data_IF_511055098032
#
_entry.id   IF_511055098032
#
_cell.length_a   1.000
_cell.length_b   1.000
_cell.length_c   1.000
_cell.angle_alpha   90.00
_cell.angle_beta   90.00
_cell.angle_gamma   90.00
#
_symmetry.space_group_name_H-M   'P 1'
#
loop_
_entity.id
_entity.type
_entity.pdbx_description
1 polymer ?
#
# COMPACT_ATOMS: atom_id res chain seq x y z
N UNK A 1 -20.65 7.94 0.07
CA UNK A 1 -19.78 6.15 0.15
C UNK A 1 -18.99 5.70 -1.24
N UNK A 2 -18.12 5.22 -1.26
CA UNK A 2 -17.12 4.90 -2.79
C UNK A 2 -17.92 3.73 -2.86
N UNK A 3 -18.38 3.29 -4.47
CA UNK A 3 -18.89 2.64 -4.81
C UNK A 3 -18.07 1.23 -4.91
N UNK A 4 -18.86 0.08 -4.68
CA UNK A 4 -17.82 -1.24 -4.75
C UNK A 4 -17.27 -1.40 -5.93
N UNK A 5 -15.95 -2.16 -6.01
CA UNK A 5 -15.23 -2.68 -5.01
C UNK A 5 -14.69 -1.75 -3.96
N UNK A 6 -14.30 -0.20 -4.45
CA UNK A 6 -13.06 0.37 -4.16
C UNK A 6 -13.44 0.80 -2.51
N UNK A 7 -14.68 0.71 -2.03
CA UNK A 7 -16.07 0.83 -0.92
C UNK A 7 -14.91 -0.07 0.16
N UNK A 8 -14.24 -1.66 -0.20
CA UNK A 8 -13.85 -2.75 0.49
C UNK A 8 -12.35 -2.03 0.46
N UNK A 9 -11.66 -1.71 -1.19
CA UNK A 9 -10.57 -2.10 -0.98
C UNK A 9 -9.72 -0.75 -0.21
N UNK A 10 -10.79 0.46 -0.19
CA UNK A 10 -10.29 1.61 0.54
C UNK A 10 -10.49 1.63 2.18
N UNK A 11 -10.85 0.94 2.55
CA UNK A 11 -11.30 0.15 3.94
C UNK A 11 -10.39 -0.49 4.56
N UNK A 12 -10.19 -1.26 3.59
CA UNK A 12 -8.28 -2.12 3.73
C UNK A 12 -7.37 -0.81 3.68
N UNK A 13 -7.02 -0.63 3.14
CA UNK A 13 -6.29 0.77 2.67
C UNK A 13 -5.91 1.47 4.19
N UNK A 14 -7.34 1.91 4.71
CA UNK A 14 -7.43 2.98 5.35
C UNK A 14 -6.91 2.40 7.29
N UNK A 15 -7.26 0.79 7.55
CA UNK A 15 -6.82 0.01 8.17
C UNK A 15 -5.23 -0.28 8.49
N UNK A 16 -4.27 -0.39 7.23
CA UNK A 16 -3.10 -0.90 6.70
C UNK A 16 -2.23 0.56 6.99
N UNK A 17 -2.99 1.66 6.90
CA UNK A 17 -2.50 3.01 7.50
C UNK A 17 -2.40 3.35 8.48
N UNK A 18 -3.77 3.04 9.34
CA UNK A 18 -3.38 3.30 10.79
C UNK A 18 -2.63 2.34 11.64
N UNK A 19 -2.53 1.13 10.88
CA UNK A 19 -1.79 -0.02 11.93
C UNK A 19 -0.11 0.33 11.62
N UNK A 20 0.00 0.81 10.30
CA UNK A 20 1.48 1.49 10.54
C UNK A 20 1.60 2.71 11.16
N UNK A 21 0.55 3.39 11.39
CA UNK A 21 0.81 4.76 12.28
C UNK A 21 0.92 4.35 14.08
N UNK A 22 0.67 3.15 13.90
CA UNK A 22 0.46 2.70 15.19
C UNK A 22 1.63 1.65 15.53
N UNK A 23 2.60 1.48 14.68
CA UNK A 23 3.68 1.03 14.29
C UNK A 23 5.08 1.84 15.08
N UNK A 24 4.77 3.14 13.86
CA UNK A 24 5.37 4.01 13.99
C UNK A 24 5.72 4.95 15.56
N UNK A 25 4.37 4.80 15.94
CA UNK A 25 4.09 5.47 17.51
C UNK A 25 4.84 4.45 18.55
N UNK A 26 5.05 2.98 18.06
CA UNK A 26 5.41 2.07 19.23
C UNK A 26 7.37 2.03 19.02
N UNK A 27 7.63 2.54 18.22
CA UNK A 27 9.08 2.77 17.73
C UNK A 27 9.73 4.22 18.67
N UNK A 28 8.96 4.92 18.13
CA UNK A 28 9.25 6.28 19.16
C UNK A 28 9.00 6.65 20.45
N UNK A 29 7.87 5.32 20.99
CA UNK A 29 7.98 5.27 22.38
C UNK A 29 8.92 4.25 23.34
N UNK A 30 9.34 3.48 22.04
CA UNK A 30 10.88 2.77 22.24
C UNK A 30 11.81 3.34 22.25
N UNK A 31 12.27 4.49 21.71
CA UNK A 31 13.37 5.67 21.22
C UNK A 31 14.23 4.60 20.56
N UNK A 32 13.45 3.67 19.41
CA UNK A 32 14.28 2.83 18.49
C UNK A 32 13.83 3.72 16.90
N UNK A 33 13.32 4.95 17.06
CA UNK A 33 12.85 5.30 15.15
C UNK A 33 14.05 5.86 14.72
N UNK A 34 15.45 6.49 15.11
CA UNK A 34 16.67 7.20 14.81
C UNK A 34 17.34 6.00 14.17
N UNK A 35 16.95 4.61 15.12
CA UNK A 35 17.87 3.19 14.64
C UNK A 35 17.08 2.54 13.98
N UNK A 36 15.71 2.59 13.24
CA UNK A 36 15.25 1.78 12.51
C UNK A 36 14.94 2.66 10.99
N UNK A 37 15.81 2.23 9.91
CA UNK A 37 15.15 2.51 8.91
C UNK A 37 13.77 1.49 8.26
N UNK A 38 12.79 2.48 7.90
CA UNK A 38 11.38 1.96 7.48
C UNK A 38 11.79 1.97 5.65
N UNK A 39 10.84 1.21 5.45
CA UNK A 39 10.57 0.72 3.92
C UNK A 39 9.01 0.04 3.97
N UNK A 40 8.59 0.97 3.26
CA UNK A 40 6.93 0.53 2.75
C UNK A 40 7.26 0.64 1.38
N UNK A 41 6.79 -0.84 0.61
CA UNK A 41 6.35 -1.03 -0.86
C UNK A 41 5.65 -1.99 -0.97
N UNK A 42 4.92 -2.23 -2.11
CA UNK A 42 4.05 -3.10 -2.48
C UNK A 42 5.04 -4.22 -2.94
N UNK A 43 4.19 -5.37 -3.76
CA UNK A 43 4.92 -6.67 -4.25
C UNK A 43 4.56 -6.22 -5.25
N UNK A 44 3.27 -6.00 -5.94
CA UNK A 44 2.68 -5.45 -7.25
C UNK A 44 1.83 -5.08 -7.34
N UNK A 45 1.35 -4.92 -8.94
CA UNK A 45 0.36 -3.66 -9.05
C UNK A 45 -0.88 -4.00 -8.43
N UNK A 46 -2.24 -3.00 -9.07
CA UNK A 46 -3.54 -3.78 -7.86
C UNK A 46 -3.81 -5.00 -8.84
N UNK A 47 -4.44 -5.75 -8.03
CA UNK A 47 -5.30 -6.84 -8.46
C UNK A 47 -6.47 -6.77 -9.09
N UNK A 48 -7.12 -7.49 -10.11
CA UNK A 48 -8.28 -7.42 -10.99
C UNK A 48 -8.72 -9.03 -10.54
N UNK A 49 -8.59 -9.77 -9.64
CA UNK A 49 -8.84 -11.49 -9.30
C UNK A 49 -9.98 -11.24 -9.03
N UNK A 50 -10.69 -12.19 -8.76
CA UNK A 50 -11.86 -12.36 -8.13
C UNK A 50 -11.70 -12.80 -6.54
N UNK A 51 -10.83 -12.85 -6.38
CA UNK A 51 -10.67 -13.07 -4.57
C UNK A 51 -10.10 -11.55 -4.13
N UNK A 52 -9.66 -10.86 -5.16
CA UNK A 52 -9.80 -9.22 -4.81
C UNK A 52 -10.94 -8.58 -5.53
N UNK A 53 -12.14 -9.03 -5.43
CA UNK A 53 -13.18 -8.73 -5.87
C UNK A 53 -13.43 -7.64 -7.37
N UNK A 54 -12.28 -8.61 -7.64
CA UNK A 54 -12.27 -7.95 -9.59
C UNK A 54 -11.65 -6.48 -9.17
N UNK A 55 -11.16 -5.98 -8.46
CA UNK A 55 -10.29 -4.53 -8.05
C UNK A 55 -11.03 -3.57 -6.76
N UNK A 56 -10.44 -2.71 -7.32
CA UNK A 56 -10.58 -1.14 -6.53
C UNK A 56 -9.27 -0.62 -5.87
N UNK A 57 -8.04 -1.64 -6.48
CA UNK A 57 -6.99 -0.54 -6.56
C UNK A 57 -6.93 0.08 -7.87
N UNK A 58 -6.02 1.08 -7.96
CA UNK A 58 -5.60 1.69 -9.34
C UNK A 58 -3.84 1.52 -9.51
N UNK A 59 -3.98 1.95 -10.61
CA UNK A 59 -2.19 2.04 -11.45
C UNK A 59 -2.06 3.95 -11.38
N UNK A 60 -3.40 4.71 -11.02
CA UNK A 60 -3.36 5.85 -11.87
C UNK A 60 -3.03 5.91 -13.22
N UNK A 61 -2.16 6.86 -13.61
CA UNK A 61 -1.87 7.21 -15.12
C UNK A 61 -1.43 5.58 -15.93
N UNK A 62 -0.81 4.58 -15.43
CA UNK A 62 -0.01 3.54 -15.63
C UNK A 62 -0.72 2.61 -16.22
N UNK A 63 -0.33 1.98 -17.27
CA UNK A 63 -1.29 0.64 -18.08
C UNK A 63 -1.31 -0.64 -16.81
N UNK A 64 -2.28 -1.71 -17.12
CA UNK A 64 -1.73 -2.65 -16.64
C UNK A 64 -2.10 -2.53 -14.93
N UNK A 65 -2.34 -4.12 -14.77
CA UNK A 65 -2.18 -4.53 -13.50
C UNK A 65 -1.77 -5.66 -13.19
N UNK A 66 -1.80 -6.25 -11.80
CA UNK A 66 -1.18 -7.89 -11.55
C UNK A 66 -1.14 -8.28 -12.72
N UNK A 67 -0.44 -9.43 -12.93
CA UNK A 67 0.05 -10.14 -13.98
C UNK A 67 0.17 -9.43 -15.73
N UNK A 68 0.41 -8.10 -15.32
CA UNK A 68 0.82 -7.71 -16.77
C UNK A 68 2.35 -6.95 -16.46
N UNK A 69 3.33 -7.30 -17.19
CA UNK A 69 4.68 -6.59 -17.81
C UNK A 69 4.64 -4.89 -18.17
N UNK A 70 3.02 -4.40 -17.90
CA UNK A 70 3.19 -2.97 -18.23
C UNK A 70 3.43 -2.21 -16.97
N UNK A 71 3.48 -0.76 -16.47
CA UNK A 71 3.75 0.38 -15.64
C UNK A 71 3.02 -0.41 -14.30
N UNK A 72 1.58 -0.44 -15.02
CA UNK A 72 0.88 -0.45 -13.26
C UNK A 72 0.54 -2.11 -13.45
N UNK A 73 1.20 -2.97 -13.47
CA UNK A 73 1.25 -4.22 -13.27
C UNK A 73 3.15 -4.35 -12.09
N UNK A 74 4.11 -3.73 -12.92
CA UNK A 74 5.27 -3.91 -12.03
C UNK A 74 5.81 -2.43 -11.29
N UNK A 75 5.17 -1.36 -11.58
CA UNK A 75 5.72 -0.12 -10.72
C UNK A 75 4.54 0.28 -9.70
N UNK A 76 5.13 0.31 -8.38
CA UNK A 76 4.62 0.02 -7.21
C UNK A 76 5.29 1.47 -5.93
N UNK A 77 4.10 2.00 -5.32
CA UNK A 77 4.33 2.84 -4.29
C UNK A 77 5.63 2.56 -3.38
N UNK A 78 6.17 3.65 -2.93
CA UNK A 78 7.63 2.99 -3.00
C UNK A 78 8.15 4.18 -1.94
N UNK A 79 8.39 3.70 -0.52
CA UNK A 79 9.03 5.07 0.71
C UNK A 79 9.75 4.19 1.43
N UNK A 80 11.11 5.27 1.50
CA UNK A 80 11.89 4.56 2.92
C UNK A 80 11.82 6.04 3.30
N UNK A 81 12.10 5.86 5.03
CA UNK A 81 11.97 6.90 5.97
C UNK A 81 12.99 5.95 6.72
N UNK A 82 13.45 7.10 7.25
CA UNK A 82 14.81 7.10 8.20
C UNK A 82 15.10 8.67 8.75
N UNK A 83 14.90 9.20 9.76
CA UNK A 83 15.31 9.96 10.84
C UNK A 83 16.75 9.94 11.16
N UNK A 84 17.51 11.02 10.70
CA UNK A 84 18.42 11.34 11.10
C UNK A 84 18.98 11.91 12.27
#
# INVERSE_FOLDING_TARGET
>A
KLPYPRNLYAAFLSTQDETIGNLLATLDRLKLREDTIIVFQSDHGHSHEERAHFGGGSSGPYRGAKFSMFEGGLRVPAIISWPY
#
